data_IF_940596303630
#
_entry.id   IF_940596303630
#
_cell.length_a   1.000
_cell.length_b   1.000
_cell.length_c   1.000
_cell.angle_alpha   90.00
_cell.angle_beta   90.00
_cell.angle_gamma   90.00
#
_symmetry.space_group_name_H-M   'P 1'
#
loop_
_entity.id
_entity.type
_entity.pdbx_description
1 polymer ?
#
# COMPACT_ATOMS: atom_id res chain seq x y z
N UNK A 1 17.89 3.00 -2.80
CA UNK A 1 17.51 3.62 -1.40
C UNK A 1 15.87 2.63 -1.89
N UNK A 2 15.07 2.90 -2.54
CA UNK A 2 13.73 2.18 -3.10
C UNK A 2 13.88 0.99 -3.06
N UNK A 3 14.27 0.09 -2.99
CA UNK A 3 15.20 -1.57 -3.32
C UNK A 3 15.08 -1.60 -2.08
N UNK A 4 16.02 -0.82 -1.49
CA UNK A 4 16.56 -1.15 0.36
C UNK A 4 15.13 -0.71 1.18
N UNK A 5 14.78 -0.14 1.31
CA UNK A 5 13.47 0.49 1.81
C UNK A 5 12.19 -0.82 1.75
N UNK A 6 12.23 -1.12 0.58
CA UNK A 6 11.05 -2.30 0.10
C UNK A 6 11.38 -3.79 0.97
N UNK A 7 12.97 -3.96 0.48
CA UNK A 7 13.47 -5.17 1.47
C UNK A 7 13.39 -5.23 2.56
N UNK A 8 13.42 -4.25 3.55
CA UNK A 8 13.48 -3.43 4.92
C UNK A 8 11.80 -4.11 5.21
N UNK A 9 10.95 -3.06 4.77
CA UNK A 9 9.52 -2.80 4.96
C UNK A 9 8.77 -3.99 4.43
N UNK A 10 9.11 -5.36 3.85
CA UNK A 10 7.72 -6.35 3.10
C UNK A 10 8.39 -7.44 4.40
N UNK A 11 9.75 -7.40 4.83
CA UNK A 11 9.43 -9.01 6.22
C UNK A 11 9.05 -7.77 7.34
N UNK A 12 9.01 -6.07 7.68
CA UNK A 12 8.77 -6.07 8.48
C UNK A 12 6.84 -6.17 8.74
N UNK A 13 6.63 -5.54 7.52
CA UNK A 13 5.32 -6.29 7.37
C UNK A 13 4.45 -7.18 7.47
N UNK A 14 5.28 -8.58 7.28
CA UNK A 14 5.14 -9.90 7.55
C UNK A 14 5.37 -10.20 9.05
N UNK A 15 6.33 -9.58 9.99
CA UNK A 15 6.90 -10.69 10.72
C UNK A 15 6.35 -9.47 12.13
N UNK A 16 6.42 -7.99 12.03
CA UNK A 16 6.67 -6.91 12.61
C UNK A 16 4.64 -6.39 13.41
N UNK A 17 3.87 -6.14 11.86
CA UNK A 17 2.75 -5.52 11.89
C UNK A 17 1.60 -6.44 12.52
N UNK A 18 1.47 -7.32 12.13
CA UNK A 18 0.40 -8.35 12.89
C UNK A 18 0.41 -8.00 14.56
N UNK A 19 1.47 -7.52 15.29
CA UNK A 19 1.41 -7.37 16.51
C UNK A 19 0.80 -6.07 17.01
N UNK A 20 0.76 -4.91 15.63
CA UNK A 20 -0.27 -4.24 16.23
C UNK A 20 -1.74 -4.24 15.66
N UNK A 21 -2.14 -5.64 15.42
CA UNK A 21 -3.22 -5.53 15.21
C UNK A 21 -4.42 -5.16 15.79
N UNK A 22 -5.32 -4.46 15.63
CA UNK A 22 -6.50 -4.07 16.07
C UNK A 22 -7.81 -4.58 15.26
N UNK A 23 -8.47 -5.36 16.10
CA UNK A 23 -9.74 -6.21 15.82
C UNK A 23 -9.64 -6.57 14.34
N UNK A 24 -8.38 -7.49 14.01
CA UNK A 24 -8.17 -8.10 12.69
C UNK A 24 -7.35 -7.50 11.36
N UNK A 25 -7.38 -5.91 11.65
CA UNK A 25 -6.89 -4.55 10.65
C UNK A 25 -5.16 -4.76 11.28
N UNK A 26 -4.63 -5.25 10.62
CA UNK A 26 -2.66 -5.13 10.76
C UNK A 26 -2.44 -4.20 9.81
N UNK A 27 -1.48 -2.63 10.33
CA UNK A 27 -1.44 -1.59 9.39
C UNK A 27 -0.40 -2.21 8.33
N UNK A 28 -0.36 -1.97 7.44
CA UNK A 28 0.62 -2.08 6.41
C UNK A 28 1.33 -0.87 6.17
N UNK A 29 3.12 -0.68 6.68
CA UNK A 29 3.75 -0.28 6.38
C UNK A 29 4.59 -0.03 4.69
N UNK A 30 4.51 -0.95 4.13
CA UNK A 30 4.30 -0.97 2.45
C UNK A 30 3.28 0.02 1.74
N UNK A 31 2.30 0.41 2.12
CA UNK A 31 1.15 1.26 2.21
C UNK A 31 1.68 2.90 2.04
N UNK A 32 2.53 3.01 3.29
CA UNK A 32 2.93 4.04 3.84
C UNK A 32 4.11 4.32 3.00
N UNK A 33 4.98 3.23 2.68
CA UNK A 33 6.00 3.88 1.55
C UNK A 33 5.73 4.05 0.36
N UNK A 34 4.76 2.92 -0.37
CA UNK A 34 4.36 3.65 -1.62
C UNK A 34 2.95 5.25 -1.74
N UNK A 35 2.70 5.76 -0.91
CA UNK A 35 2.14 7.05 -0.89
C UNK A 35 3.05 7.82 -0.75
N UNK A 36 4.19 7.62 0.24
CA UNK A 36 5.29 8.62 0.38
C UNK A 36 6.05 8.42 -0.87
N UNK A 37 6.07 7.55 -1.93
CA UNK A 37 6.67 7.38 -3.23
C UNK A 37 6.00 8.18 -4.13
N UNK A 38 4.58 7.98 -3.97
CA UNK A 38 3.65 8.70 -5.13
C UNK A 38 3.75 9.68 -5.00
N UNK A 39 4.16 10.59 -3.63
CA UNK A 39 4.08 12.10 -3.25
C UNK A 39 4.90 12.61 -3.63
N UNK A 40 6.12 12.16 -3.81
CA UNK A 40 7.79 12.96 -3.67
C UNK A 40 8.97 12.56 -4.84
N UNK A 41 8.17 10.96 -6.16
CA UNK A 41 8.24 11.06 -6.81
C UNK A 41 7.94 11.39 -8.64
N UNK A 42 8.96 11.24 -9.20
CA UNK A 42 8.21 11.52 -10.84
C UNK A 42 6.97 10.34 -11.45
N UNK A 43 5.97 10.78 -11.94
CA UNK A 43 4.58 10.02 -11.92
C UNK A 43 5.16 8.69 -12.69
N UNK A 44 6.07 8.84 -13.57
CA UNK A 44 6.42 7.46 -13.95
C UNK A 44 6.76 6.54 -13.27
N UNK A 45 8.24 6.83 -12.04
CA UNK A 45 8.68 6.07 -10.97
C UNK A 45 8.15 6.25 -10.02
N UNK A 46 6.96 6.51 -9.38
CA UNK A 46 5.56 6.56 -8.50
C UNK A 46 5.04 5.20 -8.99
N UNK A 47 4.61 5.60 -10.00
CA UNK A 47 3.77 3.96 -10.90
C UNK A 47 4.43 2.73 -11.29
N UNK A 48 5.81 2.79 -11.34
CA UNK A 48 6.38 1.53 -11.25
C UNK A 48 7.04 0.81 -10.28
N UNK A 49 7.22 2.23 -9.24
CA UNK A 49 7.48 1.94 -7.76
C UNK A 49 6.14 1.22 -7.28
N UNK A 50 5.01 1.47 -7.17
CA UNK A 50 4.02 1.08 -6.65
C UNK A 50 3.47 0.00 -7.45
N UNK A 51 3.82 -0.37 -8.42
CA UNK A 51 3.63 -2.01 -9.11
C UNK A 51 4.07 -2.71 -8.37
N UNK A 52 5.70 -2.49 -8.85
CA UNK A 52 6.48 -3.66 -8.22
C UNK A 52 6.35 -3.60 -6.78
N UNK A 53 6.08 -2.84 -5.80
CA UNK A 53 5.81 -2.95 -4.09
C UNK A 53 4.50 -4.03 -4.24
N UNK A 54 3.58 -3.64 -5.19
CA UNK A 54 2.29 -4.74 -4.73
C UNK A 54 2.11 -6.42 -5.68
N UNK A 55 3.29 -6.57 -6.67
CA UNK A 55 3.99 -7.49 -7.01
C UNK A 55 4.26 -8.74 -6.35
N UNK A 56 5.48 -7.63 -5.34
CA UNK A 56 5.83 -8.32 -4.45
C UNK A 56 5.06 -9.15 -3.09
N UNK A 57 4.09 -7.89 -3.00
CA UNK A 57 2.82 -7.97 -2.18
C UNK A 57 2.37 -9.65 -2.41
N UNK A 58 1.92 -9.42 -3.65
CA UNK A 58 1.12 -10.60 -3.92
C UNK A 58 2.14 -12.05 -4.14
N UNK A 59 3.14 -12.15 -4.60
CA UNK A 59 4.12 -13.00 -4.19
C UNK A 59 4.51 -13.63 -2.71
N UNK A 60 3.96 -12.44 -1.68
CA UNK A 60 4.80 -12.79 -0.66
C UNK A 60 3.22 -12.78 0.47
N UNK A 61 2.27 -12.70 0.00
CA UNK A 61 1.04 -13.41 0.53
C UNK A 61 0.47 -14.39 0.03
N UNK A 62 0.65 -15.78 0.28
CA UNK A 62 -0.28 -16.75 -0.33
C UNK A 62 -1.50 -17.08 -0.07
N UNK A 63 -2.89 -17.18 -0.59
CA UNK A 63 -3.72 -16.71 -0.27
C UNK A 63 -4.22 -18.75 0.02
N UNK A 64 -4.69 -19.17 0.95
CA UNK A 64 -5.23 -20.99 1.32
C UNK A 64 -6.48 -20.57 0.62
N UNK A 65 -6.73 -21.57 0.17
CA UNK A 65 -8.57 -21.39 -0.68
C UNK A 65 -8.32 -22.77 -0.88
N UNK A 66 -9.49 -24.26 -0.30
CA UNK A 66 -10.38 -25.18 -0.88
C UNK A 66 -8.96 -26.32 -0.58
N UNK A 67 -8.22 -25.66 0.25
CA UNK A 67 -7.08 -27.04 0.56
C UNK A 67 -5.68 -26.52 -0.48
N UNK A 68 -5.85 -25.63 -0.96
CA UNK A 68 -4.57 -25.54 -2.01
C UNK A 68 -3.91 -24.10 -1.73
N UNK A 69 -2.75 -24.01 -1.81
CA UNK A 69 -1.55 -22.78 -1.93
C UNK A 69 -2.09 -21.46 -3.42
N UNK A 70 -2.14 -20.98 -3.40
CA UNK A 70 -2.55 -20.22 -4.32
C UNK A 70 -2.00 -18.91 -4.60
N UNK A 71 -1.12 -18.79 -5.53
CA UNK A 71 -0.08 -17.45 -5.71
C UNK A 71 -0.80 -16.60 -6.81
N UNK A 72 -1.38 -15.56 -6.47
CA UNK A 72 -2.99 -14.90 -7.58
C UNK A 72 -1.18 -13.48 -7.53
N UNK A 73 -0.85 -13.29 -8.41
CA UNK A 73 -0.40 -12.38 -9.27
C UNK A 73 -1.09 -11.20 -9.54
N UNK A 74 -1.91 -10.03 -9.39
CA UNK A 74 -2.52 -9.27 -9.60
C UNK A 74 -3.47 -8.26 -8.84
N UNK A 75 -3.90 -8.52 -7.93
CA UNK A 75 -4.86 -8.18 -7.22
C UNK A 75 -4.08 -7.00 -6.27
N UNK A 76 -2.73 -7.06 -5.60
CA UNK A 76 -2.26 -6.08 -4.84
C UNK A 76 -1.70 -5.34 -5.97
N UNK A 77 -0.98 -5.57 -7.02
CA UNK A 77 -0.59 -4.80 -7.82
C UNK A 77 -0.92 -3.66 -8.56
N UNK A 78 -2.16 -4.38 -9.36
CA UNK A 78 -3.08 -3.55 -9.08
C UNK A 78 -4.12 -2.30 -8.67
N UNK A 79 -4.11 -2.89 -7.62
CA UNK A 79 -4.63 -2.17 -6.54
C UNK A 79 -3.65 -0.91 -5.61
N UNK A 80 -2.77 -1.35 -5.99
CA UNK A 80 -1.10 0.20 -5.82
C UNK A 80 -0.83 0.56 -6.89
N UNK A 81 -1.01 -0.01 -8.35
CA UNK A 81 -0.84 1.13 -9.21
C UNK A 81 -1.61 2.09 -9.68
N UNK A 82 -3.57 1.90 -9.47
CA UNK A 82 -4.29 2.47 -9.10
C UNK A 82 -4.33 3.59 -8.36
N UNK A 83 -4.27 3.21 -6.28
CA UNK A 83 -4.01 3.79 -6.30
C UNK A 83 -2.97 5.08 -6.14
N UNK A 84 -1.48 4.99 -6.53
CA UNK A 84 -0.73 5.13 -7.08
C UNK A 84 -1.02 6.36 -7.87
N UNK A 85 -2.21 6.19 -8.78
CA UNK A 85 -2.18 7.13 -9.90
C UNK A 85 -3.62 8.24 -9.16
N UNK A 86 -4.68 7.97 -8.09
CA UNK A 86 -5.23 8.46 -7.52
C UNK A 86 -4.41 9.44 -6.68
N UNK A 87 -3.42 9.22 -5.81
CA UNK A 87 -2.60 10.23 -5.14
C UNK A 87 -1.76 11.13 -5.78
N UNK A 88 -1.09 10.72 -6.75
CA UNK A 88 -0.69 11.43 -8.05
C UNK A 88 -1.67 12.44 -8.59
N UNK A 89 -2.65 12.22 -8.43
CA UNK A 89 -3.76 13.54 -9.02
C UNK A 89 -4.16 14.16 -7.93
N UNK A 90 -4.23 13.74 -6.93
CA UNK A 90 -4.25 14.46 -5.23
C UNK A 90 -3.29 15.30 -4.92
N UNK A 91 -2.19 14.83 -4.84
CA UNK A 91 -0.88 15.90 -4.53
C UNK A 91 -0.69 17.54 -4.94
N UNK A 92 -1.38 17.83 -6.07
CA UNK A 92 -1.01 18.79 -6.10
C UNK A 92 -1.99 19.94 -5.72
N UNK A 93 -2.87 19.76 -4.91
CA UNK A 93 -3.66 20.21 -3.73
C UNK A 93 -3.25 20.20 -2.31
N UNK A 94 -2.26 19.21 -1.83
CA UNK A 94 -1.81 19.21 -0.42
C UNK A 94 -0.36 19.70 -0.27
N UNK A 95 -0.99 20.63 1.05
CA UNK A 95 1.02 20.75 1.25
C UNK A 95 1.76 19.89 1.44
N UNK A 96 3.11 20.25 1.19
CA UNK A 96 4.66 19.68 0.52
C UNK A 96 4.98 19.42 1.77
N UNK A 97 5.56 18.59 2.15
CA UNK A 97 6.38 18.18 3.16
C UNK A 97 5.92 17.43 4.71
N UNK A 98 3.99 17.63 4.60
CA UNK A 98 3.57 17.53 6.20
C UNK A 98 3.62 15.92 6.24
N UNK A 99 3.48 15.59 7.48
CA UNK A 99 3.30 14.51 8.03
C UNK A 99 1.88 13.57 7.70
N UNK A 100 1.08 15.06 7.74
CA UNK A 100 -0.50 14.77 7.58
C UNK A 100 -1.01 14.09 6.79
N UNK A 101 -0.36 14.57 5.61
CA UNK A 101 -0.20 14.57 3.74
C UNK A 101 0.06 12.82 3.57
N UNK A 102 1.13 12.84 4.38
CA UNK A 102 1.50 10.88 4.14
C UNK A 102 1.07 10.10 4.50
N UNK A 103 0.07 10.36 5.80
CA UNK A 103 -0.87 9.81 6.61
C UNK A 103 -2.08 9.52 5.75
N UNK A 104 -2.92 10.79 5.74
CA UNK A 104 -3.75 10.91 4.77
C UNK A 104 -3.78 10.31 2.95
N UNK A 105 -3.08 10.14 2.48
CA UNK A 105 -2.34 9.77 1.10
C UNK A 105 -2.55 8.11 0.94
N UNK A 106 -1.89 7.81 2.41
CA UNK A 106 -2.00 6.05 2.47
C UNK A 106 -3.37 6.33 2.64
N UNK A 107 -4.35 6.22 3.47
CA UNK A 107 -5.72 6.22 3.61
C UNK A 107 -6.17 5.97 1.90
N UNK A 108 -5.61 7.29 1.23
CA UNK A 108 -6.44 7.31 0.20
C UNK A 108 -6.00 5.81 -1.14
N UNK A 109 -4.67 6.04 -1.02
CA UNK A 109 -3.86 5.19 -1.73
C UNK A 109 -4.36 3.52 -1.32
N UNK A 110 -4.63 3.08 0.15
CA UNK A 110 -4.80 2.05 0.27
C UNK A 110 -6.76 1.70 0.42
N UNK A 111 -7.42 2.32 0.24
CA UNK A 111 -8.86 3.01 -0.08
C UNK A 111 -9.22 2.03 -1.36
N UNK A 112 -8.35 2.95 -2.05
CA UNK A 112 -8.24 2.31 -3.87
C UNK A 112 -7.55 0.69 -4.18
N UNK A 113 -6.85 0.40 -3.25
CA UNK A 113 -6.33 -1.09 -3.21
C UNK A 113 -6.91 -1.58 -3.15
N UNK A 114 -8.28 -1.43 -1.55
CA UNK A 114 -9.03 -2.30 -1.13
C UNK A 114 -10.09 -2.45 -2.07
N UNK A 115 -10.80 -1.19 -2.81
CA UNK A 115 -11.71 -1.25 -3.43
C UNK A 115 -10.89 -2.53 -4.79
N UNK A 116 -10.08 -2.44 -5.15
CA UNK A 116 -9.46 -2.89 -6.69
C UNK A 116 -9.69 -4.48 -6.31
N UNK A 117 -8.59 -5.21 -4.82
CA UNK A 117 -8.53 -6.38 -4.62
C UNK A 117 -10.32 -6.79 -4.30
N UNK A 118 -10.98 -6.04 -3.68
CA UNK A 118 -12.50 -6.52 -3.17
C UNK A 118 -12.95 -7.27 -5.02
N UNK A 119 -13.00 -6.23 -5.82
CA UNK A 119 -13.64 -5.86 -6.88
C UNK A 119 -13.05 -7.06 -7.64
N UNK A 120 -11.80 -7.72 -7.78
CA UNK A 120 -11.22 -8.95 -8.84
C UNK A 120 -11.59 -9.78 -7.49
N UNK A 121 -11.38 -10.12 -6.58
CA UNK A 121 -11.70 -10.95 -5.96
C UNK A 121 -13.62 -11.85 -5.89
N UNK A 122 -14.23 -10.61 -5.72
CA UNK A 122 -15.87 -10.72 -6.42
C UNK A 122 -16.25 -11.26 -7.52
N UNK A 123 -15.51 -10.48 -8.68
CA UNK A 123 -15.33 -11.09 -10.13
C UNK A 123 -15.14 -12.58 -10.30
N UNK A 124 -14.12 -13.02 -9.83
CA UNK A 124 -13.35 -13.92 -9.57
C UNK A 124 -14.43 -15.05 -9.02
N UNK A 125 -14.76 -14.84 -8.03
CA UNK A 125 -16.07 -15.88 -7.29
C UNK A 125 -17.14 -16.13 -8.06
N UNK A 126 -17.45 -14.88 -8.74
CA UNK A 126 -18.93 -15.18 -9.43
C UNK A 126 -18.59 -15.76 -10.94
N UNK A 127 -17.48 -16.04 -11.54
CA UNK A 127 -16.95 -16.60 -13.23
C UNK A 127 -16.35 -17.70 -12.64
N UNK A 128 -15.46 -17.82 -11.99
CA UNK A 128 -14.17 -18.87 -12.41
C UNK A 128 -13.90 -19.77 -10.96
N UNK A 129 -14.50 -20.17 -10.25
CA UNK A 129 -14.84 -21.21 -9.18
C UNK A 129 -15.35 -21.19 -7.66
N UNK A 130 -16.24 -20.19 -7.96
CA UNK A 130 -17.03 -19.93 -6.17
C UNK A 130 -16.40 -19.67 -4.82
N UNK A 131 -15.25 -19.85 -4.79
CA UNK A 131 -14.68 -19.98 -3.80
C UNK A 131 -13.83 -18.41 -3.29
N UNK A 132 -14.27 -17.72 -2.50
CA UNK A 132 -13.25 -16.23 -2.05
C UNK A 132 -12.54 -16.35 -0.61
N UNK A 133 -11.44 -15.62 -0.83
CA UNK A 133 -10.66 -15.95 0.41
C UNK A 133 -10.92 -15.10 2.00
N UNK A 134 -12.62 -14.42 1.55
CA UNK A 134 -13.38 -13.71 2.87
C UNK A 134 -14.37 -14.93 2.97
N UNK A 135 -14.38 -14.79 4.17
CA UNK A 135 -16.12 -15.22 4.63
C UNK A 135 -16.75 -13.84 4.88
N UNK A 136 -17.90 -14.15 4.21
CA UNK A 136 -19.18 -13.66 4.31
C UNK A 136 -19.28 -12.64 3.17
N UNK A 137 -20.02 -11.26 2.85
CA UNK A 137 -20.30 -10.39 2.33
C UNK A 137 -19.32 -9.58 1.42
N UNK A 138 -19.03 -8.91 0.30
CA UNK A 138 -18.18 -8.10 -0.24
C UNK A 138 -18.43 -7.02 0.65
N UNK A 139 -19.54 -6.40 0.99
CA UNK A 139 -19.73 -4.83 2.11
C UNK A 139 -18.89 -5.50 3.10
N UNK A 140 -18.29 -6.38 3.96
CA UNK A 140 -18.20 -6.81 5.32
C UNK A 140 -16.75 -6.52 5.20
N UNK A 141 -16.60 -7.41 4.11
CA UNK A 141 -14.84 -7.41 3.81
C UNK A 141 -14.28 -6.15 3.49
N UNK A 142 -14.87 -5.26 3.10
CA UNK A 142 -14.73 -3.77 2.24
C UNK A 142 -14.54 -2.92 3.83
N UNK A 143 -15.31 -3.34 4.57
CA UNK A 143 -15.55 -3.01 6.23
C UNK A 143 -14.55 -2.95 6.92
N UNK A 144 -13.96 -4.75 6.58
CA UNK A 144 -12.65 -4.80 7.35
C UNK A 144 -11.35 -4.37 6.94
N UNK A 145 -11.61 -4.16 5.80
CA UNK A 145 -10.24 -3.35 5.17
C UNK A 145 -9.97 -2.29 4.98
N UNK A 146 -11.39 -1.08 5.73
CA UNK A 146 -11.33 0.22 5.94
C UNK A 146 -10.71 0.17 7.21
N UNK A 147 -10.76 -0.46 8.10
CA UNK A 147 -10.19 -0.66 9.65
C UNK A 147 -8.60 -0.79 9.39
N UNK A 148 -8.19 -1.73 8.26
CA UNK A 148 -6.77 -1.67 7.35
C UNK A 148 -6.37 -0.43 7.63
N UNK A 149 -6.91 0.36 6.51
CA UNK A 149 -7.09 1.65 5.96
C UNK A 149 -6.34 2.64 7.06
N UNK A 150 -7.34 2.78 7.72
CA UNK A 150 -7.25 3.83 9.12
C UNK A 150 -5.96 3.24 9.97
N UNK A 151 -5.56 2.12 10.40
CA UNK A 151 -4.62 1.82 11.26
C UNK A 151 -3.35 1.80 10.16
N UNK A 152 -3.09 1.71 8.99
CA UNK A 152 -2.37 2.28 8.19
C UNK A 152 -1.80 3.56 8.07
N UNK A 153 -3.08 4.29 8.03
CA UNK A 153 -2.92 5.74 8.24
C UNK A 153 -2.46 6.14 9.68
N UNK A 154 -2.96 5.85 10.59
CA UNK A 154 -2.37 6.25 12.08
C UNK A 154 -1.28 6.00 11.84
N UNK A 155 -0.61 4.52 11.38
CA UNK A 155 0.82 3.88 11.63
C UNK A 155 2.12 4.99 10.28
N UNK A 156 1.01 5.86 9.14
CA UNK A 156 1.75 6.29 8.43
C UNK A 156 2.56 7.91 9.07
N UNK A 157 1.71 8.43 10.38
CA UNK A 157 2.07 9.45 10.89
C UNK A 157 3.46 9.05 11.42
N UNK A 158 4.20 8.05 12.58
CA UNK A 158 5.84 8.52 12.89
C UNK A 158 6.45 7.47 11.62
N UNK A 159 5.67 6.99 10.94
CA UNK A 159 6.77 6.35 9.30
C UNK A 159 6.65 7.22 8.82
N UNK A 160 5.96 8.10 8.43
CA UNK A 160 6.29 9.13 7.43
C UNK A 160 6.95 10.60 8.01
N UNK A 161 7.26 10.53 9.17
CA UNK A 161 8.12 11.28 9.87
C UNK A 161 9.76 10.61 9.65
N UNK A 162 9.50 9.33 9.75
CA UNK A 162 11.15 8.99 9.74
C UNK A 162 11.52 8.97 8.07
N UNK A 163 10.60 8.93 7.27
CA UNK A 163 10.83 8.88 5.52
C UNK A 163 11.20 10.45 5.59
N UNK A 164 10.57 11.46 5.79
CA UNK A 164 10.83 12.55 5.55
C UNK A 164 12.21 13.23 5.93
N UNK A 165 12.85 12.19 7.12
CA UNK A 165 13.71 12.77 7.36
C UNK A 165 14.99 11.84 6.21
N UNK A 166 14.59 11.18 5.99
CA UNK A 166 15.56 10.63 5.00
C UNK A 166 15.19 10.82 3.62
N UNK A 167 14.30 11.85 3.51
CA UNK A 167 14.03 12.48 2.50
C UNK A 167 15.62 12.73 1.29
N UNK A 168 16.06 13.04 1.47
CA UNK A 168 17.09 13.62 1.30
C UNK A 168 18.21 12.91 0.27
N UNK A 169 18.24 11.41 0.24
CA UNK A 169 18.59 10.30 0.28
C UNK A 169 18.04 9.77 -0.68
N UNK A 170 16.67 10.24 -1.44
CA UNK A 170 16.40 8.91 -2.26
C UNK A 170 16.24 9.63 -3.70
N UNK A 171 16.94 10.49 -4.09
CA UNK A 171 17.11 11.18 -5.34
C UNK A 171 16.17 11.54 -5.78
N UNK A 172 14.68 12.21 -5.51
CA UNK A 172 13.48 12.59 -5.96
C UNK A 172 13.73 13.78 -7.24
N UNK A 173 13.25 13.98 -7.86
CA UNK A 173 13.54 15.25 -9.20
C UNK A 173 13.72 16.94 -8.20
N UNK A 174 13.55 16.69 -7.00
CA UNK A 174 13.34 18.40 -6.46
C UNK A 174 14.62 18.37 -5.46
N UNK A 175 15.21 17.17 -5.56
CA UNK A 175 16.60 17.30 -4.48
C UNK A 175 18.18 17.73 -5.18
N UNK A 176 17.95 19.22 -5.42
CA UNK A 176 18.96 19.99 -5.22
C UNK A 176 20.07 19.60 -4.42
N UNK A 177 21.45 19.79 -4.96
CA UNK A 177 22.47 19.30 -4.13
C UNK A 177 22.38 20.03 -2.72
N UNK A 178 22.49 19.33 -1.51
CA UNK A 178 22.70 19.89 -0.44
C UNK A 178 24.19 20.56 -0.62
N UNK A 179 24.39 21.72 -0.53
CA UNK A 179 25.24 22.85 0.11
C UNK A 179 25.09 22.47 1.22
N UNK A 180 26.34 21.30 2.03
CA UNK A 180 27.14 21.86 2.77
C UNK A 180 28.91 21.33 2.37
#
# INVERSE_FOLDING_TARGET
>A
MFFLAVAIVLPMDAAFMPVFSIAGASPSLAGVLAAFVSLNASRRAAWWGCFVIGLLIDFSSPHFIAGSILFLPGPNTLGFALGSAAVTVVRALLLRRSMLTVSAMTFVLLLGVSLVWVFIWSVRGLWLDGTVPFSGSALQELGKRMGWCLSSAAMGLPVGWALNRTYSWWGFPGVGPRKY
#
